data_IF_542645913960
#
_entry.id   IF_542645913960
#
_cell.length_a   1.000
_cell.length_b   1.000
_cell.length_c   1.000
_cell.angle_alpha   90.00
_cell.angle_beta   90.00
_cell.angle_gamma   90.00
#
_symmetry.space_group_name_H-M   'P 1'
#
loop_
_entity.id
_entity.type
_entity.pdbx_description
1 polymer ?
#
# COMPACT_ATOMS: atom_id res chain seq x y z
N UNK A 1 -3.40 19.17 8.82
CA UNK A 1 -2.55 18.04 8.29
C UNK A 1 -3.07 16.94 9.04
N UNK A 2 -4.04 16.08 7.99
CA UNK A 2 -4.82 14.64 8.07
C UNK A 2 -4.09 13.93 9.15
N UNK A 3 -4.66 13.34 10.06
CA UNK A 3 -4.22 12.38 11.04
C UNK A 3 -3.88 11.14 10.16
N UNK A 4 -2.57 10.72 10.45
CA UNK A 4 -2.34 8.60 9.92
C UNK A 4 -3.39 8.06 10.02
N UNK A 5 -3.95 7.78 8.54
CA UNK A 5 -4.98 6.32 8.85
C UNK A 5 -4.50 5.32 9.19
N UNK A 6 -5.07 4.62 10.27
CA UNK A 6 -4.31 2.88 10.44
C UNK A 6 -5.28 1.63 9.86
N UNK A 7 -5.21 1.22 9.00
CA UNK A 7 -5.89 -0.35 8.68
C UNK A 7 -5.02 -1.25 9.31
N UNK A 8 -5.54 -2.13 10.19
CA UNK A 8 -5.34 -3.20 10.99
C UNK A 8 -5.67 -4.46 10.27
N UNK A 9 -4.96 -5.43 9.85
CA UNK A 9 -5.46 -6.49 9.26
C UNK A 9 -4.53 -7.90 9.83
N UNK A 10 -4.68 -8.83 9.69
CA UNK A 10 -4.29 -10.14 9.95
C UNK A 10 -4.00 -11.15 8.58
N UNK A 11 -2.29 -11.79 8.88
CA UNK A 11 -2.07 -12.34 7.37
C UNK A 11 -1.58 -13.74 8.70
N UNK A 12 -1.00 -14.83 7.22
CA UNK A 12 -0.57 -15.47 7.64
C UNK A 12 0.50 -15.69 9.30
N UNK A 13 1.27 -14.79 8.33
CA UNK A 13 2.64 -14.67 9.39
C UNK A 13 2.05 -14.02 10.41
N UNK A 14 0.93 -13.32 10.74
CA UNK A 14 0.63 -12.37 12.04
C UNK A 14 0.27 -11.17 12.05
N UNK A 15 -0.11 -10.05 12.71
CA UNK A 15 -0.83 -9.34 12.50
C UNK A 15 -0.02 -7.91 11.77
N UNK A 16 -0.63 -7.52 10.75
CA UNK A 16 -0.04 -6.40 10.12
C UNK A 16 -0.71 -5.44 10.41
N UNK A 17 -0.16 -4.09 10.23
CA UNK A 17 -0.37 -2.70 10.32
C UNK A 17 -0.34 -1.63 8.69
N UNK A 18 -1.01 -1.23 8.42
CA UNK A 18 -0.73 -0.40 7.70
C UNK A 18 -1.10 1.16 7.84
N UNK A 19 -0.20 2.22 7.45
CA UNK A 19 -1.02 3.10 8.20
C UNK A 19 -0.07 4.17 6.15
N UNK A 20 -1.53 4.91 6.43
CA UNK A 20 -1.14 6.38 5.64
C UNK A 20 -0.59 7.26 6.69
N UNK A 21 0.20 7.69 5.84
CA UNK A 21 1.73 8.48 6.79
C UNK A 21 1.17 10.12 6.01
N UNK A 22 0.92 9.94 4.69
CA UNK A 22 0.55 11.25 4.15
C UNK A 22 -0.54 10.97 2.96
N UNK A 23 -1.43 11.71 2.88
CA UNK A 23 -2.56 12.39 1.66
C UNK A 23 -2.93 13.63 1.70
N UNK A 24 -2.35 13.81 0.43
CA UNK A 24 -2.81 15.07 -0.20
C UNK A 24 -3.19 14.70 -1.89
N UNK A 25 -3.78 16.44 -2.14
CA UNK A 25 -4.05 16.06 -3.89
C UNK A 25 -2.61 15.10 -4.43
N UNK A 26 -2.93 14.20 -5.31
CA UNK A 26 -2.37 13.40 -6.11
C UNK A 26 -1.25 12.71 -5.18
N UNK A 27 -0.94 12.68 -4.12
CA UNK A 27 0.02 12.22 -3.12
C UNK A 27 -0.25 11.03 -1.95
N UNK A 28 0.38 10.29 -1.68
CA UNK A 28 0.00 9.74 -0.51
C UNK A 28 1.10 8.97 -0.43
N UNK A 29 1.50 8.91 0.77
CA UNK A 29 3.07 7.42 1.33
C UNK A 29 2.01 6.93 2.91
N UNK A 30 2.74 5.44 2.49
CA UNK A 30 2.60 4.54 3.26
C UNK A 30 4.15 3.60 4.12
N UNK A 31 3.57 3.36 4.99
CA UNK A 31 4.15 2.77 6.05
C UNK A 31 3.17 1.10 6.82
N UNK A 32 3.71 -0.16 6.18
CA UNK A 32 3.23 -0.99 6.50
C UNK A 32 4.36 -2.07 7.67
N UNK A 33 3.89 -2.07 8.80
CA UNK A 33 5.00 -3.31 9.38
C UNK A 33 4.04 -4.47 9.83
N UNK A 34 5.10 -5.87 10.05
CA UNK A 34 4.52 -6.77 10.01
C UNK A 34 5.77 -7.36 11.13
N UNK A 35 5.10 -7.61 12.44
CA UNK A 35 6.43 -8.46 13.33
C UNK A 35 7.24 -7.15 13.50
N UNK A 36 8.79 -7.91 13.01
CA UNK A 36 9.64 -6.72 12.82
C UNK A 36 10.21 -6.50 11.44
N UNK A 37 9.38 -6.99 10.58
CA UNK A 37 9.58 -6.08 9.02
C UNK A 37 9.04 -5.14 8.73
N UNK A 38 9.52 -4.17 8.21
CA UNK A 38 8.38 -3.08 7.70
C UNK A 38 8.67 -2.82 6.23
N UNK A 39 8.33 -2.01 5.56
CA UNK A 39 7.92 -1.74 4.46
C UNK A 39 7.28 -0.46 4.24
N UNK A 40 8.13 0.79 3.16
CA UNK A 40 7.42 2.00 3.24
C UNK A 40 7.28 2.18 1.73
N UNK A 41 6.40 3.39 1.13
CA UNK A 41 6.84 4.05 -0.31
C UNK A 41 5.92 5.19 -0.21
N UNK A 42 6.44 5.64 -1.13
CA UNK A 42 5.12 6.50 -1.48
C UNK A 42 5.25 7.52 -3.02
N UNK A 43 3.73 7.78 -3.79
CA UNK A 43 3.62 7.75 -4.81
C UNK A 43 2.76 9.54 -5.19
N UNK A 44 3.52 10.21 -6.34
CA UNK A 44 3.08 11.84 -6.26
C UNK A 44 3.12 11.76 -7.65
N UNK A 45 1.68 12.37 -7.93
CA UNK A 45 1.16 12.82 -9.34
C UNK A 45 0.07 12.03 -9.91
N UNK A 46 -0.89 12.82 -10.91
CA UNK A 46 -1.83 11.89 -11.36
C UNK A 46 -1.86 10.41 -12.22
N UNK A 47 -2.15 9.53 -11.39
CA UNK A 47 -2.10 7.84 -12.01
C UNK A 47 -0.80 7.57 -11.45
N UNK A 48 -0.20 7.85 -10.37
CA UNK A 48 1.24 7.02 -10.44
C UNK A 48 0.60 6.23 -8.94
N UNK A 49 1.19 4.87 -9.46
CA UNK A 49 0.82 4.09 -8.77
C UNK A 49 2.09 3.34 -7.75
N UNK A 50 1.82 2.72 -6.15
CA UNK A 50 2.80 1.78 -5.76
C UNK A 50 2.11 0.60 -5.29
N UNK A 51 2.94 -0.52 -5.12
CA UNK A 51 2.68 -1.72 -4.88
C UNK A 51 3.66 -2.45 -3.70
N UNK A 52 3.52 -2.94 -2.62
CA UNK A 52 4.09 -3.50 -1.53
C UNK A 52 3.33 -4.90 -1.28
N UNK A 53 4.29 -5.55 -1.58
CA UNK A 53 4.42 -6.98 -1.30
C UNK A 53 4.52 -7.70 -0.13
N UNK A 54 4.22 -8.24 0.45
CA UNK A 54 4.15 -9.23 1.82
C UNK A 54 4.43 -10.33 1.97
N UNK A 55 5.52 -10.97 1.90
CA UNK A 55 5.53 -12.53 1.69
C UNK A 55 6.22 -13.01 3.16
N UNK A 56 6.55 -14.07 3.88
CA UNK A 56 7.14 -14.55 5.07
C UNK A 56 8.89 -14.64 4.40
N UNK A 57 9.31 -14.35 3.30
CA UNK A 57 10.43 -13.98 2.91
C UNK A 57 11.19 -12.56 3.04
N UNK A 58 9.72 -11.51 3.31
CA UNK A 58 10.56 -10.74 3.54
C UNK A 58 9.10 -9.60 2.57
N UNK A 59 9.62 -8.09 2.57
CA UNK A 59 8.51 -7.61 2.19
C UNK A 59 9.40 -6.55 1.02
N UNK A 60 8.86 -6.47 -0.10
CA UNK A 60 9.08 -5.47 -0.96
C UNK A 60 8.15 -4.41 -1.79
N UNK A 61 9.08 -3.09 -1.95
CA UNK A 61 7.98 -2.20 -2.19
C UNK A 61 8.05 -1.60 -3.74
N UNK A 62 7.64 -1.11 -4.81
CA UNK A 62 7.85 -0.45 -5.99
C UNK A 62 6.68 0.97 -6.14
N UNK A 63 7.01 2.18 -6.86
CA UNK A 63 5.85 2.81 -6.93
C UNK A 63 6.60 3.97 -8.68
N UNK A 64 5.44 4.13 -9.27
CA UNK A 64 5.57 4.37 -10.43
C UNK A 64 4.25 4.38 -11.02
N UNK A 65 4.27 4.98 -12.65
CA UNK A 65 3.17 5.42 -13.66
C UNK A 65 2.60 3.62 -13.90
N UNK A 66 3.17 2.78 -14.05
CA UNK A 66 2.41 1.69 -14.28
C UNK A 66 2.73 0.48 -13.17
N UNK A 67 2.22 0.23 -12.47
CA UNK A 67 1.83 -1.08 -11.48
C UNK A 67 1.13 -2.19 -12.46
N UNK A 68 1.78 -3.37 -11.96
CA UNK A 68 0.40 -4.33 -12.51
C UNK A 68 -0.27 -4.67 -12.01
N UNK A 69 -1.56 -4.73 -12.98
CA UNK A 69 -3.02 -4.69 -12.06
C UNK A 69 -3.37 -3.29 -11.27
N UNK A 70 -3.44 -2.02 -11.17
CA UNK A 70 -3.57 -1.15 -10.40
C UNK A 70 -4.85 -1.63 -9.73
N UNK A 71 -5.70 -0.94 -9.25
CA UNK A 71 -6.99 -0.82 -8.98
C UNK A 71 -7.71 0.44 -9.81
N UNK A 72 -8.62 0.42 -10.46
CA UNK A 72 -9.62 1.52 -10.66
C UNK A 72 -8.97 2.94 -10.17
N UNK A 73 -8.97 4.06 -11.40
CA UNK A 73 -8.79 4.88 -10.76
C UNK A 73 -9.81 5.52 -10.07
N UNK A 74 -10.01 6.11 -9.37
CA UNK A 74 -11.76 7.38 -9.57
C UNK A 74 -11.06 8.92 -9.38
N UNK A 75 -11.77 9.93 -9.88
CA UNK A 75 -11.32 10.96 -9.50
C UNK A 75 -11.19 11.79 -8.38
N UNK A 76 -10.39 12.27 -7.88
CA UNK A 76 -10.12 12.80 -6.69
C UNK A 76 -10.06 12.38 -5.29
N UNK A 77 -9.67 10.92 -5.44
CA UNK A 77 -9.60 9.72 -4.38
C UNK A 77 -8.51 9.10 -5.05
N UNK A 78 -7.71 8.41 -3.50
CA UNK A 78 -6.61 7.54 -3.11
C UNK A 78 -7.93 6.36 -3.34
N UNK A 79 -7.43 5.41 -4.37
CA UNK A 79 -7.57 3.85 -3.76
C UNK A 79 -6.70 2.84 -3.58
N UNK A 80 -7.31 2.44 -2.17
CA UNK A 80 -5.97 1.22 -1.71
C UNK A 80 -6.96 0.17 -1.94
N UNK A 81 -5.97 -1.00 -2.50
CA UNK A 81 -6.22 -2.34 -2.64
C UNK A 81 -5.78 -3.75 -1.79
N UNK A 82 -6.11 -3.87 -0.99
CA UNK A 82 -5.47 -5.14 -0.69
C UNK A 82 -5.38 -6.54 -0.96
N UNK A 83 -4.58 -7.59 -1.36
CA UNK A 83 -4.89 -8.74 -1.90
C UNK A 83 -3.95 -9.52 -1.31
N UNK A 84 -5.12 -10.54 -0.48
CA UNK A 84 -4.25 -11.90 -0.02
C UNK A 84 -4.36 -13.02 -1.25
N UNK A 85 -3.23 -13.45 -1.14
CA UNK A 85 -3.17 -14.77 -2.04
C UNK A 85 -2.65 -16.00 -0.84
N UNK A 86 -3.07 -17.03 -1.40
CA UNK A 86 -3.47 -18.66 -0.79
C UNK A 86 -1.71 -19.23 -0.37
N UNK A 87 -0.61 -18.15 -1.18
CA UNK A 87 0.52 -18.61 -0.47
C UNK A 87 0.81 -18.13 0.46
N UNK A 88 -0.29 -16.80 1.40
CA UNK A 88 0.17 -16.12 2.09
C UNK A 88 1.00 -14.81 1.98
N UNK A 89 0.97 -14.61 0.80
CA UNK A 89 1.57 -13.29 0.26
C UNK A 89 0.44 -12.14 0.26
N UNK A 90 0.61 -11.22 0.80
CA UNK A 90 -0.29 -10.05 0.88
C UNK A 90 0.44 -8.74 -0.25
N UNK A 91 -0.18 -8.00 -1.05
CA UNK A 91 -0.04 -7.85 -2.02
C UNK A 91 -1.16 -6.38 -1.22
N UNK A 92 -0.25 -5.09 -1.67
CA UNK A 92 -0.99 -3.84 -0.52
C UNK A 92 -0.93 -2.80 -2.51
N UNK A 93 -1.65 -2.53 -3.23
CA UNK A 93 -1.47 -1.70 -4.30
C UNK A 93 -2.30 -0.29 -4.18
N UNK A 94 -2.28 0.70 -4.25
CA UNK A 94 -2.48 2.09 -4.49
C UNK A 94 -2.49 3.02 -5.52
N UNK A 95 -3.43 3.72 -6.23
CA UNK A 95 -3.00 4.98 -7.19
C UNK A 95 -4.05 5.77 -6.87
N UNK A 96 -3.45 6.94 -7.35
CA UNK A 96 -3.81 8.22 -6.69
C UNK A 96 -4.76 8.54 -8.41
N UNK A 97 -5.62 9.14 -7.96
CA UNK A 97 -6.46 9.35 -9.68
C UNK A 97 -7.24 10.94 -9.50
#
# INVERSE_FOLDING_TARGET
MSEPVTIRFDSPDGPVKLSLTKVRENEVGYLVTSGSNQTSGDTSGDGSSCVAVFSGSGSRSACGMVVRKPPARKDGAVVLQVVAQADGTAILRLVSG
#
